data_IF_312821578819
#
_entry.id   IF_312821578819
#
_cell.length_a   1.000
_cell.length_b   1.000
_cell.length_c   1.000
_cell.angle_alpha   90.00
_cell.angle_beta   90.00
_cell.angle_gamma   90.00
#
_symmetry.space_group_name_H-M   'P 1'
#
loop_
_entity.id
_entity.type
_entity.pdbx_description
1 polymer ?
#
# COMPACT_ATOMS: atom_id res chain seq x y z
N UNK A 1 -9.14 3.35 -14.33
CA UNK A 1 -8.68 4.44 -13.37
C UNK A 1 -7.03 4.32 -13.94
N UNK A 2 -6.84 2.96 -13.25
CA UNK A 2 -5.23 3.06 -13.13
C UNK A 2 -4.03 2.77 -14.31
N UNK A 3 -5.08 1.62 -15.56
CA UNK A 3 -4.23 2.05 -16.79
C UNK A 3 -3.90 3.18 -17.80
N UNK A 4 -5.32 4.44 -17.20
CA UNK A 4 -4.92 5.64 -17.91
C UNK A 4 -4.24 6.51 -17.41
N UNK A 5 -4.04 5.97 -15.91
CA UNK A 5 -2.79 6.79 -14.60
C UNK A 5 -1.34 6.63 -15.71
N UNK A 6 -1.21 5.50 -15.78
CA UNK A 6 0.08 4.47 -16.39
C UNK A 6 0.36 5.13 -17.81
N UNK A 7 -0.70 5.12 -18.71
CA UNK A 7 -0.79 5.92 -19.89
C UNK A 7 -0.05 7.14 -19.56
N UNK A 8 -0.63 7.96 -18.77
CA UNK A 8 -0.33 9.50 -19.16
C UNK A 8 1.22 10.04 -17.86
N UNK A 9 1.13 8.79 -16.97
CA UNK A 9 2.67 8.92 -16.68
C UNK A 9 3.99 8.97 -17.22
N UNK A 10 3.75 8.22 -18.37
CA UNK A 10 4.73 7.92 -18.83
C UNK A 10 6.40 6.77 -17.96
N UNK A 11 5.38 6.38 -16.83
CA UNK A 11 6.39 5.60 -16.28
C UNK A 11 6.30 3.62 -16.92
N UNK A 12 7.48 3.24 -16.61
CA UNK A 12 7.68 1.95 -17.06
C UNK A 12 6.55 0.89 -16.53
N UNK A 13 6.43 0.18 -17.63
CA UNK A 13 5.00 -0.83 -17.10
C UNK A 13 5.79 -2.33 -16.38
N UNK A 14 6.55 -1.96 -15.29
CA UNK A 14 7.12 -2.48 -14.50
C UNK A 14 6.75 -2.93 -13.16
N UNK A 15 6.59 -3.78 -12.25
CA UNK A 15 6.22 -3.74 -11.20
C UNK A 15 5.97 -2.20 -10.47
N UNK A 16 6.88 -1.42 -10.41
CA UNK A 16 7.45 -0.25 -9.44
C UNK A 16 6.56 0.70 -10.18
N UNK A 17 6.61 1.14 -11.65
CA UNK A 17 5.73 1.82 -12.49
C UNK A 17 4.34 1.60 -11.97
N UNK A 18 3.91 0.37 -11.87
CA UNK A 18 2.47 -0.11 -11.48
C UNK A 18 1.60 0.20 -10.07
N UNK A 19 2.71 0.22 -9.07
CA UNK A 19 2.63 0.40 -7.96
C UNK A 19 2.43 2.72 -7.50
N UNK A 20 3.44 3.11 -8.44
CA UNK A 20 3.15 4.28 -8.38
C UNK A 20 1.91 5.07 -8.73
N UNK A 21 1.72 3.95 -10.10
CA UNK A 21 0.54 4.82 -10.65
C UNK A 21 -0.85 4.45 -10.01
N UNK A 22 -1.03 3.30 -8.92
CA UNK A 22 -1.81 3.05 -8.43
C UNK A 22 -1.40 3.95 -7.15
N UNK A 23 -0.39 4.18 -6.63
CA UNK A 23 -0.79 5.41 -5.33
C UNK A 23 -1.20 6.63 -5.89
N UNK A 24 -0.58 7.07 -7.06
CA UNK A 24 -1.17 8.51 -7.60
C UNK A 24 -2.78 8.40 -7.92
N UNK A 25 -3.72 7.21 -8.40
CA UNK A 25 -4.58 7.31 -8.87
C UNK A 25 -5.81 7.21 -7.16
N UNK A 26 -4.97 6.47 -6.30
CA UNK A 26 -5.60 6.66 -4.43
C UNK A 26 -5.31 7.88 -4.48
N UNK A 27 -4.23 8.57 -4.17
CA UNK A 27 -4.25 10.13 -3.84
C UNK A 27 -5.11 10.92 -4.25
N UNK A 28 -5.36 11.14 -5.59
CA UNK A 28 -6.17 11.54 -6.06
C UNK A 28 -8.48 11.21 -6.33
N UNK A 29 -8.24 9.80 -5.37
CA UNK A 29 -9.58 9.55 -5.21
C UNK A 29 -10.61 11.00 -4.17
N UNK A 30 -11.36 11.31 -4.19
CA UNK A 30 -12.57 12.03 -3.87
C UNK A 30 -12.68 11.50 -2.44
N UNK A 31 -12.85 11.60 -1.45
CA UNK A 31 -13.24 11.27 0.04
C UNK A 31 -14.37 9.90 0.06
N UNK A 32 -13.91 8.91 -0.21
CA UNK A 32 -14.86 8.22 0.95
C UNK A 32 -13.43 7.80 1.88
N UNK A 33 -13.22 7.46 2.71
CA UNK A 33 -12.98 6.90 4.30
C UNK A 33 -11.81 5.35 4.02
N UNK A 34 -11.17 5.85 3.15
CA UNK A 34 -9.97 4.89 2.65
C UNK A 34 -8.70 5.33 3.90
N UNK A 35 -9.08 4.57 4.67
CA UNK A 35 -8.25 3.88 5.92
C UNK A 35 -6.95 3.16 5.55
N UNK A 36 -6.64 2.53 4.63
CA UNK A 36 -5.52 2.54 3.86
C UNK A 36 -4.84 3.49 3.16
N UNK A 37 -5.04 4.24 2.30
CA UNK A 37 -4.42 5.04 2.08
C UNK A 37 -3.86 6.42 3.15
N UNK A 38 -4.87 7.00 3.99
CA UNK A 38 -4.83 7.92 4.89
C UNK A 38 -2.95 6.67 5.62
N UNK A 39 -3.37 5.59 6.11
CA UNK A 39 -2.36 4.84 6.68
C UNK A 39 -1.09 4.87 5.51
N UNK A 40 -0.92 5.02 4.45
CA UNK A 40 -0.11 5.01 3.34
C UNK A 40 0.41 6.26 3.44
N UNK A 41 -0.16 7.51 3.51
CA UNK A 41 0.28 8.79 4.06
C UNK A 41 1.03 9.38 4.95
N UNK A 42 0.64 8.30 6.16
CA UNK A 42 1.06 8.90 7.39
C UNK A 42 2.57 7.60 8.04
N UNK A 43 2.55 6.32 7.55
CA UNK A 43 3.71 5.58 7.73
C UNK A 43 3.78 4.62 6.36
N UNK A 44 4.24 4.13 5.27
CA UNK A 44 4.35 3.71 4.59
C UNK A 44 4.91 2.22 5.19
N UNK A 45 5.58 1.65 5.80
CA UNK A 45 5.49 0.75 6.75
C UNK A 45 4.51 0.39 7.82
N UNK A 46 3.61 0.76 8.31
CA UNK A 46 2.58 0.28 8.36
C UNK A 46 1.42 0.63 7.34
N UNK A 47 1.47 0.93 6.14
CA UNK A 47 0.85 0.21 5.07
C UNK A 47 1.44 -1.32 4.28
N UNK A 48 2.19 -1.43 4.64
CA UNK A 48 2.95 -2.53 4.06
C UNK A 48 2.65 -3.98 5.13
N UNK A 49 2.39 -3.49 6.43
CA UNK A 49 2.16 -3.93 7.81
C UNK A 49 0.56 -4.44 7.27
N UNK A 50 -0.01 -3.59 6.80
CA UNK A 50 -1.77 -3.66 6.51
C UNK A 50 -1.86 -4.71 5.37
N UNK A 51 -1.23 -4.12 4.68
CA UNK A 51 -1.27 -5.00 3.29
C UNK A 51 -1.00 -6.64 3.28
N UNK A 52 -0.10 -6.59 3.95
CA UNK A 52 0.59 -8.19 4.51
C UNK A 52 0.12 -8.64 5.10
N UNK A 53 -1.22 -8.63 6.15
CA UNK A 53 -1.91 -8.83 7.27
C UNK A 53 -3.50 -9.35 6.38
N UNK A 54 -3.70 -8.36 5.76
CA UNK A 54 -5.01 -8.39 4.23
C UNK A 54 -5.47 -9.85 4.15
N UNK A 55 -6.27 -10.81 4.29
CA UNK A 55 -6.47 -11.82 3.87
C UNK A 55 -7.19 -12.16 2.70
N UNK A 56 -7.80 -10.72 2.07
CA UNK A 56 -8.85 -10.65 1.14
C UNK A 56 -7.57 -10.41 0.07
N UNK A 57 -6.54 -9.78 0.22
CA UNK A 57 -5.56 -9.17 -1.32
C UNK A 57 -4.93 -10.37 -1.37
N UNK A 58 -4.89 -11.46 -0.98
CA UNK A 58 -4.02 -12.85 -1.61
C UNK A 58 -2.07 -12.58 -2.04
N UNK A 59 -2.01 -11.50 -1.45
CA UNK A 59 -0.60 -11.35 -1.79
C UNK A 59 0.66 -11.84 -1.43
N UNK A 60 1.62 -12.95 -1.80
CA UNK A 60 2.50 -12.87 -1.37
C UNK A 60 3.62 -12.17 -1.07
N UNK A 61 4.38 -12.45 0.11
CA UNK A 61 5.79 -11.38 0.94
C UNK A 61 6.02 -10.97 -0.02
N UNK A 62 6.81 -11.81 -1.16
CA UNK A 62 7.14 -11.82 -2.40
C UNK A 62 7.13 -10.75 -3.11
N UNK A 63 5.72 -10.42 -3.47
CA UNK A 63 5.05 -9.68 -4.45
C UNK A 63 4.75 -8.15 -4.15
N UNK A 64 4.48 -8.51 -2.29
CA UNK A 64 4.22 -6.87 -1.47
C UNK A 64 6.00 -6.56 -1.28
N UNK A 65 6.98 -7.46 -1.16
CA UNK A 65 8.46 -6.88 -0.89
C UNK A 65 8.82 -6.42 -2.58
N UNK A 66 8.63 -6.97 -3.43
CA UNK A 66 9.03 -6.57 -4.88
C UNK A 66 8.25 -5.10 -5.44
N UNK A 67 6.96 -5.09 -4.77
CA UNK A 67 6.01 -3.64 -5.16
C UNK A 67 6.61 -2.71 -4.19
N UNK A 68 7.07 -2.88 -2.82
CA UNK A 68 7.28 -2.12 -1.92
C UNK A 68 9.45 -1.41 -2.07
N UNK A 69 10.01 -2.53 -2.80
CA UNK A 69 11.04 -2.66 -2.22
C UNK A 69 12.05 -2.91 -1.10
N UNK A 70 10.98 -3.17 -0.50
CA UNK A 70 11.47 -4.15 0.77
C UNK A 70 11.46 -5.64 0.59
N UNK A 71 13.00 -6.25 1.28
CA UNK A 71 13.12 -8.11 1.74
C UNK A 71 12.17 -8.35 2.48
N UNK A 72 11.76 -9.40 1.38
CA UNK A 72 10.74 -10.31 2.40
C UNK A 72 10.73 -10.47 3.88
N UNK A 73 12.06 -10.77 4.71
CA UNK A 73 12.26 -10.63 5.67
C UNK A 73 11.95 -9.28 6.34
N UNK A 74 12.20 -8.35 6.07
CA UNK A 74 11.65 -6.83 6.54
C UNK A 74 10.19 -7.39 6.39
N UNK A 75 9.69 -7.43 5.01
CA UNK A 75 7.99 -7.87 4.99
C UNK A 75 7.42 -8.28 5.92
N UNK A 76 7.76 -9.79 6.53
CA UNK A 76 7.76 -10.72 7.44
C UNK A 76 7.64 -10.08 8.94
N UNK A 77 8.60 -9.19 9.11
CA UNK A 77 8.67 -8.36 10.66
C UNK A 77 7.69 -7.52 10.70
N UNK A 78 7.29 -6.32 9.60
CA UNK A 78 6.20 -5.75 9.44
C UNK A 78 5.06 -6.31 9.29
N UNK A 79 4.86 -7.75 9.36
CA UNK A 79 3.59 -8.08 9.10
C UNK A 79 3.34 -8.38 10.55
N UNK A 80 4.41 -9.33 11.53
CA UNK A 80 4.39 -9.44 12.35
C UNK A 80 4.36 -8.67 14.02
N UNK A 81 4.81 -7.47 13.27
CA UNK A 81 4.45 -6.12 14.29
C UNK A 81 3.02 -5.52 14.48
N UNK A 82 2.92 -5.92 13.16
CA UNK A 82 0.85 -5.27 13.13
C UNK A 82 1.40 -3.84 13.37
N UNK A 83 2.35 -3.21 12.68
CA UNK A 83 2.17 -1.65 12.76
C UNK A 83 1.27 -0.51 12.30
N UNK A 84 0.25 -1.55 11.69
CA UNK A 84 -1.04 -0.25 11.01
C UNK A 84 -2.21 -0.70 12.34
N UNK A 85 -2.14 -1.24 13.00
CA UNK A 85 -3.09 -1.77 14.13
C UNK A 85 -3.54 -0.24 14.78
N UNK A 86 -2.21 0.77 15.57
CA UNK A 86 -2.49 1.60 15.98
C UNK A 86 -2.86 3.00 14.87
N UNK A 87 -2.40 2.94 14.10
CA UNK A 87 -3.08 3.73 12.83
C UNK A 87 -4.27 3.65 11.96
N UNK A 88 -4.60 2.56 12.34
CA UNK A 88 -5.98 1.91 12.01
C UNK A 88 -6.88 2.33 13.07
N UNK A 89 -6.85 2.16 14.21
CA UNK A 89 -7.57 2.62 15.78
C UNK A 89 -7.52 3.85 15.48
N UNK A 90 -6.92 4.39 15.34
CA UNK A 90 -6.67 6.34 15.14
C UNK A 90 -7.54 6.36 13.67
N UNK A 91 -7.76 6.25 12.70
CA UNK A 91 -8.42 6.76 11.74
C UNK A 91 -10.09 6.40 11.89
N UNK A 92 -10.09 5.24 12.58
CA UNK A 92 -11.34 5.09 13.41
C UNK A 92 -12.37 6.13 14.48
N UNK A 93 -11.06 6.22 14.85
CA UNK A 93 -11.83 6.78 16.36
C UNK A 93 -12.33 8.19 16.41
N UNK A 94 -13.14 8.70 14.77
CA UNK A 94 -13.83 10.19 14.74
C UNK A 94 -15.11 10.17 15.06
#
# INVERSE_FOLDING_TARGET
AVKRTLALSGESHDGPGLFHALSSVLARTPHHDNVPARILAADQEAFVSLIANDSALSLKQTEIGEATGYGQSRVSDLKKSKRHLPLVEASYAK
#
